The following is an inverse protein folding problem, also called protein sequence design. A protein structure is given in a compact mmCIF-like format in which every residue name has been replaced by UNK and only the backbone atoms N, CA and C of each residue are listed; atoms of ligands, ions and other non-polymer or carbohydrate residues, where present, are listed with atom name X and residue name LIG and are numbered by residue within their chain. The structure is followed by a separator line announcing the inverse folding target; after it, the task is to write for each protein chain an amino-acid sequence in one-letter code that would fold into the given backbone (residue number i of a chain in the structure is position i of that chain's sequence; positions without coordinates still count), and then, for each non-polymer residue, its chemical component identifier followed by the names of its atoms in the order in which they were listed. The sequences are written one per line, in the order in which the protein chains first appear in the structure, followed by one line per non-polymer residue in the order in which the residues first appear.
data_IF_875195451826
#
_entry.id   IF_875195451826
#
_cell.length_a   1.000
_cell.length_b   1.000
_cell.length_c   1.000
_cell.angle_alpha   90.00
_cell.angle_beta   90.00
_cell.angle_gamma   90.00
#
_symmetry.space_group_name_H-M   'P 1'
#
loop_
_entity.id
_entity.type
_entity.pdbx_description
1 polymer ?
#
# COMPACT_ATOMS: atom_id res chain seq x y z
N UNK A 1 -12.32 -8.74 -0.88
CA UNK A 1 -11.56 -8.56 -1.78
C UNK A 1 -10.06 -8.63 -1.26
N UNK A 2 -9.27 -8.82 -1.75
CA UNK A 2 -7.82 -8.55 -1.26
C UNK A 2 -6.74 -7.16 -1.45
N UNK A 3 -5.94 -6.70 -0.83
CA UNK A 3 -5.73 -5.46 -0.59
C UNK A 3 -4.48 -5.60 -0.78
N UNK A 4 -3.43 -5.59 -1.46
CA UNK A 4 -2.14 -6.03 -2.03
C UNK A 4 -0.98 -4.46 -1.81
N UNK A 5 0.30 -4.22 -0.55
CA UNK A 5 0.36 -3.00 -1.01
C UNK A 5 1.90 -3.42 -1.18
N UNK A 6 2.68 -2.80 -2.12
CA UNK A 6 3.98 -3.15 -2.83
C UNK A 6 4.77 -2.41 -1.81
N UNK A 7 5.73 -3.74 -1.26
CA UNK A 7 6.90 -3.70 -0.67
C UNK A 7 7.87 -2.15 -0.89
N UNK A 8 8.52 -2.39 -2.36
CA UNK A 8 9.39 -1.73 -2.96
C UNK A 8 8.79 0.41 -3.20
N UNK A 9 7.75 0.12 -3.24
CA UNK A 9 7.13 1.47 -3.39
C UNK A 9 6.20 1.84 -2.54
N UNK A 10 5.76 0.94 -1.82
CA UNK A 10 4.52 1.55 -1.05
C UNK A 10 2.96 1.55 -1.45
N UNK A 11 2.63 1.29 -2.92
CA UNK A 11 2.14 1.01 -3.48
C UNK A 11 0.75 0.21 -3.46
N UNK A 12 -0.40 1.08 -3.52
CA UNK A 12 -1.63 -0.26 -2.84
C UNK A 12 -2.58 -0.51 -3.92
N UNK A 13 -3.00 -1.88 -4.26
CA UNK A 13 -3.95 -1.92 -4.97
C UNK A 13 -5.36 -2.93 -4.56
N UNK A 14 -5.71 -3.26 -4.83
CA UNK A 14 -7.10 -4.00 -4.58
C UNK A 14 -7.03 -4.95 -5.88
N UNK A 15 -7.01 -6.27 -5.44
CA UNK A 15 -6.98 -7.66 -6.26
C UNK A 15 -6.94 -8.97 -5.63
N UNK A 16 -7.61 -9.78 -6.36
CA UNK A 16 -7.84 -10.99 -5.79
C UNK A 16 -6.27 -11.80 -5.47
N UNK A 17 -5.49 -11.55 -6.83
CA UNK A 17 -4.15 -12.29 -6.62
C UNK A 17 -3.13 -11.13 -6.99
N UNK A 18 -2.30 -10.73 -6.47
CA UNK A 18 -1.28 -10.04 -6.88
C UNK A 18 -0.21 -9.82 -8.19
N UNK A 19 -0.33 -8.90 -8.80
CA UNK A 19 0.67 -9.11 -10.39
C UNK A 19 2.17 -9.45 -9.70
N UNK A 20 2.71 -10.52 -10.59
CA UNK A 20 4.08 -10.12 -10.69
C UNK A 20 5.13 -8.86 -10.47
N UNK A 21 4.49 -7.90 -11.54
CA UNK A 21 4.96 -6.67 -11.80
C UNK A 21 4.03 -5.70 -11.26
N UNK A 22 4.74 -5.02 -10.28
CA UNK A 22 3.68 -3.54 -9.64
C UNK A 22 4.06 -2.64 -11.18
N UNK A 23 2.49 -2.51 -11.17
CA UNK A 23 2.09 -1.24 -12.07
C UNK A 23 2.47 0.43 -11.65
N UNK A 24 2.91 0.42 -10.54
CA UNK A 24 3.72 1.65 -10.05
C UNK A 24 4.92 2.14 -10.76
N UNK A 25 6.14 0.66 -10.16
CA UNK A 25 7.39 0.93 -10.03
C UNK A 25 7.64 -0.07 -11.22
N UNK A 26 6.84 -1.12 -11.76
CA UNK A 26 7.08 -1.57 -13.55
C UNK A 26 8.00 -2.75 -13.02
N UNK A 27 8.60 -2.90 -11.69
CA UNK A 27 9.63 -3.69 -11.15
C UNK A 27 8.71 -5.29 -10.52
N UNK A 28 9.58 -6.70 -10.59
CA UNK A 28 9.04 -7.69 -9.50
C UNK A 28 9.16 -7.12 -8.75
N UNK A 29 7.66 -7.14 -7.64
CA UNK A 29 8.06 -6.89 -5.97
C UNK A 29 7.48 -7.77 -5.64
N UNK A 30 7.71 -7.96 -3.94
CA UNK A 30 6.46 -8.90 -3.17
C UNK A 30 5.92 -8.15 -3.05
N UNK A 31 4.09 -8.21 -2.64
CA UNK A 31 3.28 -7.58 -2.54
C UNK A 31 2.40 -8.45 -1.20
N UNK A 32 2.07 -7.96 -0.09
CA UNK A 32 2.24 -7.90 1.36
C UNK A 32 0.15 -7.44 1.04
N UNK A 33 -0.18 -8.75 1.66
CA UNK A 33 -2.11 -8.38 2.06
C UNK A 33 -1.63 -7.66 3.30
N UNK A 34 -2.28 -6.28 3.09
CA UNK A 34 -2.78 -5.58 4.19
C UNK A 34 -4.69 -5.59 4.14
N UNK A 35 -5.20 -6.14 3.40
CA UNK A 35 -6.52 -6.62 3.71
C UNK A 35 -7.10 -6.32 5.05
N UNK A 36 -6.36 -6.62 6.19
CA UNK A 36 -6.57 -6.88 7.20
C UNK A 36 -6.40 -5.75 8.18
N UNK A 37 -5.34 -4.74 8.11
CA UNK A 37 -4.75 -3.83 9.09
C UNK A 37 -5.21 -2.93 9.04
N UNK A 38 -6.17 -1.92 8.67
CA UNK A 38 -5.98 -0.51 8.18
C UNK A 38 -7.72 0.34 8.45
N UNK A 39 -7.98 0.11 9.82
CA UNK A 39 -9.19 1.16 10.54
C UNK A 39 -8.25 2.55 10.46
N UNK A 40 -6.91 2.79 10.16
CA UNK A 40 -6.64 4.16 10.04
C UNK A 40 -5.81 4.43 8.95
N UNK A 41 -6.37 4.49 7.94
CA UNK A 41 -5.86 5.34 6.85
C UNK A 41 -6.12 6.87 7.07
N UNK A 42 -5.81 7.11 8.04
CA UNK A 42 -6.09 8.56 8.80
C UNK A 42 -4.79 9.38 7.67
N UNK A 43 -5.62 9.81 6.46
CA UNK A 43 -5.00 11.21 6.00
C UNK A 43 -5.21 12.58 7.00
N UNK A 44 -4.47 13.46 7.18
CA UNK A 44 -4.88 15.02 7.59
C UNK A 44 -4.16 14.89 9.45
N UNK A 45 -3.10 15.04 9.59
CA UNK A 45 -2.56 15.17 10.96
C UNK A 45 -1.23 16.10 10.42
N UNK A 46 -0.95 17.47 10.10
CA UNK A 46 0.03 18.64 10.29
C UNK A 46 0.81 18.40 11.68
N UNK A 47 1.60 17.62 11.93
CA UNK A 47 2.17 17.58 13.55
C UNK A 47 2.50 19.13 13.71
N UNK A 48 1.97 19.86 14.65
CA UNK A 48 1.40 21.40 15.10
C UNK A 48 3.20 21.78 16.10
N UNK A 49 4.11 20.79 15.79
CA UNK A 49 5.34 21.02 16.66
C UNK A 49 6.05 22.15 15.58
N UNK A 50 6.11 21.64 14.43
CA UNK A 50 6.66 22.41 12.98
C UNK A 50 5.94 24.03 13.12
N UNK A 51 6.26 24.66 14.69
CA UNK A 51 5.87 25.90 14.95
C UNK A 51 7.11 26.73 14.81
#
# INVERSE_FOLDING_TARGET
MGEWKCKECGYSLQANVPPEKCPSCKQKCEFLDVACYIPDCGATGQDPRLK
#
